data_IF_538313048168
#
_entry.id   IF_538313048168
#
_cell.length_a   1.000
_cell.length_b   1.000
_cell.length_c   1.000
_cell.angle_alpha   90.00
_cell.angle_beta   90.00
_cell.angle_gamma   90.00
#
_symmetry.space_group_name_H-M   'P 1'
#
loop_
_entity.id
_entity.type
_entity.pdbx_description
1 polymer ?
#
# COMPACT_ATOMS: atom_id res chain seq x y z
N UNK A 1 -7.10 14.63 -10.82
CA UNK A 1 -5.91 14.63 -10.77
C UNK A 1 -4.78 15.30 -10.68
N UNK A 2 -4.61 15.75 -9.25
CA UNK A 2 -3.87 17.10 -9.20
C UNK A 2 -2.31 17.05 -9.39
N UNK A 3 -2.03 18.22 -10.45
CA UNK A 3 -0.72 18.19 -11.10
C UNK A 3 0.09 18.13 -10.04
N UNK A 4 1.11 17.73 -10.18
CA UNK A 4 2.46 17.45 -9.23
C UNK A 4 3.97 17.84 -9.75
N UNK A 5 3.35 19.28 -10.26
CA UNK A 5 4.52 20.20 -10.40
C UNK A 5 5.77 19.88 -9.37
N UNK A 6 6.83 19.86 -9.45
CA UNK A 6 7.79 19.06 -8.79
C UNK A 6 8.15 20.25 -8.41
N UNK A 7 8.02 20.84 -6.99
CA UNK A 7 8.50 21.86 -6.22
C UNK A 7 10.28 21.33 -6.24
N UNK A 8 10.95 21.51 -7.17
CA UNK A 8 12.40 21.64 -6.81
C UNK A 8 13.15 22.38 -5.98
N UNK A 9 12.91 22.14 -4.42
CA UNK A 9 13.58 22.69 -3.96
C UNK A 9 15.19 22.39 -3.78
N UNK A 10 15.85 23.38 -3.10
CA UNK A 10 17.33 23.09 -2.85
C UNK A 10 17.44 23.18 -1.24
N UNK A 11 18.18 21.65 -0.68
CA UNK A 11 18.44 21.60 0.97
C UNK A 11 18.67 23.06 1.34
N UNK A 12 19.47 24.13 0.86
CA UNK A 12 19.62 25.26 1.90
C UNK A 12 20.61 25.26 3.07
N UNK A 13 20.76 23.77 3.57
CA UNK A 13 21.26 24.06 5.07
C UNK A 13 23.14 24.07 4.69
N UNK A 14 23.67 24.53 5.83
CA UNK A 14 25.40 25.15 6.04
C UNK A 14 25.67 23.59 5.93
N UNK A 15 26.83 23.57 4.37
CA UNK A 15 27.69 22.75 4.73
C UNK A 15 28.71 23.15 5.98
N UNK A 16 29.94 21.72 5.75
CA UNK A 16 30.84 21.97 6.95
C UNK A 16 32.51 23.12 6.05
N UNK A 17 31.92 24.06 5.14
CA UNK A 17 32.98 24.90 4.40
C UNK A 17 31.71 25.98 4.56
N UNK A 18 30.50 26.08 5.09
CA UNK A 18 29.53 27.24 5.54
C UNK A 18 28.65 27.40 4.12
N UNK A 19 29.03 27.01 2.85
CA UNK A 19 28.44 27.14 2.17
C UNK A 19 27.16 26.34 1.92
N UNK A 20 25.72 26.96 1.21
CA UNK A 20 24.47 26.29 1.31
C UNK A 20 24.66 24.90 0.77
N UNK A 21 24.32 23.85 1.12
CA UNK A 21 23.69 22.74 -0.09
C UNK A 21 22.43 23.19 -1.23
N UNK A 22 23.40 22.16 -2.26
CA UNK A 22 22.86 22.94 -3.37
C UNK A 22 21.69 21.49 -3.88
N UNK A 23 21.88 20.16 -2.98
CA UNK A 23 20.84 19.12 -3.25
C UNK A 23 19.44 19.30 -3.61
N UNK A 24 19.22 18.98 -4.46
CA UNK A 24 17.79 18.97 -5.01
C UNK A 24 16.55 17.96 -4.16
N UNK A 25 15.40 18.29 -3.45
CA UNK A 25 14.37 17.39 -2.77
C UNK A 25 13.75 17.17 -3.96
N UNK A 26 13.23 16.30 -3.97
CA UNK A 26 12.17 15.60 -4.90
C UNK A 26 10.82 15.42 -4.09
N UNK A 27 9.88 16.02 -4.35
CA UNK A 27 8.20 15.72 -3.88
C UNK A 27 8.35 16.08 -2.58
N UNK A 28 8.10 14.58 -1.57
CA UNK A 28 7.98 14.99 -0.04
C UNK A 28 8.73 15.00 0.88
N UNK A 29 10.29 14.70 -0.16
CA UNK A 29 11.41 14.74 0.57
C UNK A 29 11.75 16.09 1.79
N UNK A 30 11.95 15.66 2.85
CA UNK A 30 12.10 16.50 4.20
C UNK A 30 13.61 16.69 4.31
N UNK A 31 14.19 16.36 3.98
CA UNK A 31 15.66 16.14 4.11
C UNK A 31 16.38 15.84 2.75
N UNK A 32 17.23 16.60 2.77
CA UNK A 32 18.33 15.95 0.94
C UNK A 32 19.67 14.93 1.33
N UNK A 33 19.18 14.35 2.35
CA UNK A 33 20.14 13.03 2.64
C UNK A 33 21.91 12.79 2.90
N UNK A 34 21.92 14.80 2.84
CA UNK A 34 23.78 14.64 2.73
C UNK A 34 23.97 15.32 4.36
N UNK A 35 23.00 16.19 4.75
CA UNK A 35 23.03 16.23 6.24
C UNK A 35 22.31 15.38 7.14
N UNK A 36 22.40 14.31 6.84
CA UNK A 36 21.11 13.55 7.28
C UNK A 36 22.93 12.53 8.34
N UNK A 37 22.54 13.33 9.66
CA UNK A 37 23.12 12.55 10.45
C UNK A 37 23.41 10.78 10.66
N UNK A 38 23.85 10.36 11.49
CA UNK A 38 23.81 8.76 11.84
C UNK A 38 22.57 8.25 12.51
N UNK A 39 21.92 9.31 13.41
CA UNK A 39 20.83 9.09 13.77
C UNK A 39 19.53 9.45 12.88
N UNK A 40 19.39 10.34 11.88
CA UNK A 40 18.34 10.75 11.12
C UNK A 40 18.37 9.39 10.00
N UNK A 41 19.41 9.01 9.96
CA UNK A 41 19.59 7.90 8.56
C UNK A 41 18.70 6.78 9.39
N UNK A 42 19.30 6.39 10.68
CA UNK A 42 19.04 4.96 11.62
C UNK A 42 17.03 5.17 11.37
N UNK A 43 16.91 6.64 11.86
CA UNK A 43 15.15 6.93 12.04
C UNK A 43 14.13 6.71 10.79
N UNK A 44 14.95 7.81 9.57
CA UNK A 44 14.19 7.20 8.02
C UNK A 44 14.62 6.06 8.19
N UNK A 45 15.47 4.90 7.80
CA UNK A 45 15.30 3.54 8.06
C UNK A 45 14.36 2.78 8.98
N UNK A 46 14.17 2.84 10.07
CA UNK A 46 13.57 2.50 11.03
C UNK A 46 11.80 2.90 10.80
N UNK A 47 11.30 4.03 9.84
CA UNK A 47 10.37 4.71 9.85
C UNK A 47 9.72 3.88 8.26
N UNK A 48 10.77 3.46 7.42
CA UNK A 48 10.64 2.89 6.52
C UNK A 48 10.73 1.21 6.90
N UNK A 49 10.80 0.58 7.47
CA UNK A 49 10.84 -0.75 8.17
C UNK A 49 9.23 -1.03 8.59
N UNK A 50 9.03 -0.01 9.63
CA UNK A 50 7.54 0.21 10.28
C UNK A 50 6.85 0.05 8.59
N UNK A 51 7.14 1.05 7.83
CA UNK A 51 5.77 1.42 7.08
C UNK A 51 5.95 -0.10 6.24
N UNK A 52 6.76 -0.63 6.07
CA UNK A 52 6.68 -1.58 4.92
C UNK A 52 6.07 -2.70 5.44
N UNK A 53 6.42 -3.31 7.04
CA UNK A 53 5.78 -4.33 7.97
C UNK A 53 4.54 -3.54 8.02
N UNK A 54 3.96 -2.83 7.98
CA UNK A 54 2.67 -2.30 8.35
C UNK A 54 1.68 -2.42 6.85
N UNK A 55 2.18 -2.07 5.87
CA UNK A 55 1.91 -2.12 4.99
C UNK A 55 1.35 -4.03 4.21
N UNK A 56 2.47 -4.56 4.76
CA UNK A 56 2.36 -6.14 4.46
C UNK A 56 1.21 -7.04 5.11
N UNK A 57 1.07 -6.29 6.71
CA UNK A 57 -0.19 -7.12 7.45
C UNK A 57 -0.81 -6.58 7.19
N UNK A 58 -1.11 -4.99 6.46
CA UNK A 58 -2.50 -4.71 6.12
C UNK A 58 -3.16 -5.58 4.94
N UNK A 59 -2.13 -5.50 3.97
CA UNK A 59 -2.22 -6.52 2.76
C UNK A 59 -2.82 -7.78 3.01
N UNK A 60 -2.10 -8.73 3.86
CA UNK A 60 -2.09 -9.99 3.89
C UNK A 60 -3.32 -10.20 5.03
N UNK A 61 -3.55 -9.05 6.08
CA UNK A 61 -5.05 -9.21 6.64
C UNK A 61 -5.85 -8.79 5.55
N UNK A 62 -6.04 -7.67 4.64
CA UNK A 62 -7.16 -7.82 3.99
C UNK A 62 -7.40 -8.89 2.99
N UNK A 63 -6.16 -9.50 2.46
CA UNK A 63 -6.27 -10.39 1.72
C UNK A 63 -7.34 -11.92 2.37
N UNK A 64 -6.61 -12.27 3.63
CA UNK A 64 -7.54 -13.28 4.46
C UNK A 64 -8.94 -12.59 4.77
N UNK A 65 -9.27 -11.75 5.44
CA UNK A 65 -10.68 -11.52 5.56
C UNK A 65 -11.66 -11.48 3.99
N UNK A 66 -10.75 -11.30 2.58
CA UNK A 66 -11.60 -11.42 1.75
C UNK A 66 -11.74 -12.73 1.10
N UNK A 67 -10.74 -13.73 1.74
CA UNK A 67 -10.63 -14.99 1.31
C UNK A 67 -12.31 -15.50 1.62
N UNK A 68 -12.37 -15.49 3.00
CA UNK A 68 -13.52 -15.52 3.42
C UNK A 68 -14.92 -15.36 3.43
N UNK A 69 -14.41 -14.46 2.89
CA UNK A 69 -16.39 -13.84 1.75
C UNK A 69 -16.40 -14.28 0.54
N UNK A 70 -14.79 -14.30 -0.52
CA UNK A 70 -15.59 -14.93 -1.33
C UNK A 70 -15.67 -16.93 -1.29
N UNK A 71 -14.78 -17.23 -0.57
CA UNK A 71 -15.64 -18.63 0.09
C UNK A 71 -16.95 -19.23 0.54
N UNK A 72 -17.51 -17.97 0.66
CA UNK A 72 -18.78 -17.92 1.03
C UNK A 72 -19.80 -17.84 0.06
N UNK A 73 -19.19 -16.86 -1.05
CA UNK A 73 -20.28 -16.53 -2.30
C UNK A 73 -20.05 -17.54 -3.05
N UNK A 74 -19.27 -18.13 -3.15
CA UNK A 74 -18.88 -19.74 -4.22
C UNK A 74 -19.71 -20.49 -3.96
N UNK A 75 -19.78 -21.34 -2.70
CA UNK A 75 -20.85 -21.97 -1.85
C UNK A 75 -22.21 -21.50 -2.13
N UNK A 76 -22.66 -20.38 -1.90
CA UNK A 76 -24.08 -19.40 -1.80
C UNK A 76 -24.49 -20.31 -3.54
N UNK A 77 -23.29 -19.48 -4.46
CA UNK A 77 -23.44 -19.57 -5.81
C UNK A 77 -23.80 -20.86 -6.21
N UNK A 78 -22.49 -21.89 -5.75
CA UNK A 78 -23.21 -23.80 -6.08
C UNK A 78 -24.73 -24.05 -5.49
N UNK A 79 -25.16 -23.42 -4.44
CA UNK A 79 -26.17 -24.02 -4.12
C UNK A 79 -27.23 -23.07 -4.37
N UNK A 80 -27.58 -22.29 -4.92
CA UNK A 80 -28.29 -21.74 -6.08
C UNK A 80 -28.37 -21.78 -7.56
N UNK A 81 -27.47 -22.70 -8.11
CA UNK A 81 -27.40 -23.28 -9.16
C UNK A 81 -27.98 -24.75 -8.87
N UNK A 82 -27.41 -25.44 -7.86
CA UNK A 82 -28.50 -26.83 -7.60
C UNK A 82 -29.92 -26.33 -7.53
N UNK A 83 -30.82 -25.42 -6.98
CA UNK A 83 -31.80 -25.35 -6.75
C UNK A 83 -32.64 -25.01 -8.34
N UNK A 84 -31.64 -23.98 -9.02
CA UNK A 84 -32.40 -24.13 -10.07
C UNK A 84 -32.50 -24.89 -11.17
N UNK A 85 -31.47 -26.08 -10.95
CA UNK A 85 -31.30 -27.22 -12.37
C UNK A 85 -32.43 -28.33 -11.18
N UNK A 86 -32.31 -28.44 -9.85
CA UNK A 86 -33.38 -29.29 -9.14
C UNK A 86 -35.04 -28.68 -9.46
N UNK A 87 -35.35 -27.35 -10.02
CA UNK A 87 -36.11 -27.03 -10.40
C UNK A 87 -36.65 -26.65 -11.31
N UNK A 88 -35.55 -27.05 -12.42
CA UNK A 88 -35.42 -27.48 -14.09
C UNK A 88 -35.97 -28.63 -14.50
N UNK A 89 -35.59 -29.45 -13.77
CA UNK A 89 -35.55 -31.09 -13.39
C UNK A 89 -37.33 -31.48 -13.80
N UNK A 90 -37.46 -31.79 -14.67
CA UNK A 90 -38.57 -31.91 -15.26
C UNK A 90 -39.62 -33.18 -14.13
N UNK A 91 -40.78 -32.38 -13.39
CA UNK A 91 -41.29 -32.62 -12.25
C UNK A 91 -41.97 -33.98 -12.91
N UNK A 92 -41.40 -35.65 -13.41
CA UNK A 92 -42.07 -36.62 -14.23
C UNK A 92 -43.12 -37.11 -13.62
N UNK A 93 -44.30 -36.56 -14.59
CA UNK A 93 -45.70 -37.24 -13.72
C UNK A 93 -45.97 -38.60 -13.87
N UNK A 94 -46.22 -39.05 -13.03
CA UNK A 94 -46.58 -40.49 -12.94
C UNK A 94 -47.89 -40.17 -12.84
#
# INVERSE_FOLDING_TARGET
MRDHWSDVRTCGRPTRTGRPCRSRLHGYDVACGVHADEHDRALAAAYGRGWREGFSAGADSGSRSMKGVVDRLKHDLAEARRRLEDGRRPRATR
#
